data_IF_649787721141
#
_entry.id   IF_649787721141
#
_cell.length_a   1.000
_cell.length_b   1.000
_cell.length_c   1.000
_cell.angle_alpha   90.00
_cell.angle_beta   90.00
_cell.angle_gamma   90.00
#
_symmetry.space_group_name_H-M   'P 1'
#
loop_
_entity.id
_entity.type
_entity.pdbx_description
1 polymer ?
#
# COMPACT_ATOMS: atom_id res chain seq x y z
N UNK A 1 -6.04 11.39 24.47
CA UNK A 1 -5.27 10.33 24.57
C UNK A 1 -5.99 8.71 24.41
N UNK A 2 -5.05 7.90 23.62
CA UNK A 2 -5.70 6.58 22.36
C UNK A 2 -6.68 5.95 24.02
N UNK A 3 -6.02 6.04 25.36
CA UNK A 3 -6.56 5.41 26.83
C UNK A 3 -8.43 5.95 26.37
N UNK A 4 -8.22 7.62 26.68
CA UNK A 4 -9.73 7.97 26.95
C UNK A 4 -10.87 7.45 25.46
N UNK A 5 -10.53 7.82 24.34
CA UNK A 5 -10.88 7.20 23.51
C UNK A 5 -11.14 5.53 23.56
N UNK A 6 -10.43 4.81 23.53
CA UNK A 6 -10.53 3.15 23.99
C UNK A 6 -11.59 2.94 25.10
N UNK A 7 -11.71 4.01 26.16
CA UNK A 7 -12.80 4.02 26.80
C UNK A 7 -14.11 4.52 26.78
N UNK A 8 -13.81 5.58 25.71
CA UNK A 8 -15.31 5.78 24.90
C UNK A 8 -15.77 4.80 24.01
N UNK A 9 -14.99 4.09 23.30
CA UNK A 9 -15.29 2.73 22.19
C UNK A 9 -15.65 1.48 23.16
N UNK A 10 -15.26 1.51 24.16
CA UNK A 10 -15.48 0.30 25.05
C UNK A 10 -17.23 0.69 25.82
N UNK A 11 -17.48 2.02 26.10
CA UNK A 11 -18.52 2.11 26.74
C UNK A 11 -19.72 2.46 25.55
N UNK A 12 -19.33 2.49 23.92
CA UNK A 12 -20.48 3.03 23.24
C UNK A 12 -20.66 1.80 22.13
N UNK A 13 -19.49 1.26 21.58
CA UNK A 13 -19.66 0.28 20.91
C UNK A 13 -18.29 -0.66 20.94
N UNK A 14 -18.48 -1.54 22.16
CA UNK A 14 -17.31 -2.62 22.28
C UNK A 14 -17.53 -4.08 21.69
N UNK A 15 -18.19 -3.95 20.79
CA UNK A 15 -18.16 -5.04 19.29
C UNK A 15 -16.86 -4.10 18.23
N UNK A 16 -16.55 -2.89 18.38
CA UNK A 16 -15.54 -2.20 17.42
C UNK A 16 -14.28 -2.79 18.47
N UNK A 17 -13.70 -3.08 19.62
CA UNK A 17 -13.00 -3.21 20.53
C UNK A 17 -12.05 -3.84 19.47
N UNK A 18 -11.48 -4.61 18.63
CA UNK A 18 -10.78 -5.56 17.97
C UNK A 18 -9.91 -4.59 16.86
N UNK A 19 -10.91 -3.62 15.92
CA UNK A 19 -10.83 -2.81 15.08
C UNK A 19 -10.22 -1.69 16.14
N UNK A 20 -11.15 -1.29 17.01
CA UNK A 20 -9.54 0.30 17.86
C UNK A 20 -8.53 -0.29 18.00
N UNK A 21 -8.59 -1.50 18.05
CA UNK A 21 -7.02 -2.00 19.34
C UNK A 21 -5.72 -1.96 17.63
N UNK A 22 -6.40 -2.71 16.40
CA UNK A 22 -5.80 -2.31 15.30
C UNK A 22 -5.40 -0.74 15.03
N UNK A 23 -6.00 0.31 15.26
CA UNK A 23 -6.02 1.40 14.56
C UNK A 23 -4.76 1.98 15.89
N UNK A 24 -4.90 1.54 17.12
CA UNK A 24 -4.34 2.45 18.17
C UNK A 24 -2.59 1.39 17.75
N UNK A 25 -2.64 0.69 17.48
CA UNK A 25 -1.14 -0.33 16.98
C UNK A 25 -0.45 0.55 15.64
N UNK A 26 -1.41 0.52 14.85
CA UNK A 26 -1.11 1.84 13.67
C UNK A 26 -0.50 2.90 14.05
N UNK A 27 -2.03 3.43 14.82
CA UNK A 27 -1.25 4.94 15.18
C UNK A 27 -0.30 5.69 15.82
N UNK A 28 0.13 4.30 16.73
CA UNK A 28 1.76 4.12 17.55
C UNK A 28 2.80 4.44 16.88
N UNK A 29 2.90 3.19 15.83
CA UNK A 29 3.86 3.03 14.41
C UNK A 29 3.84 4.92 13.93
N UNK A 30 2.41 5.25 13.69
CA UNK A 30 2.86 6.53 12.13
C UNK A 30 3.18 7.57 12.91
N UNK A 31 3.07 7.54 14.61
CA UNK A 31 3.65 8.63 14.89
C UNK A 31 5.50 8.64 15.35
N UNK A 32 5.92 7.55 15.35
CA UNK A 32 7.26 6.98 15.51
C UNK A 32 8.14 7.73 14.18
N UNK A 33 8.79 8.74 14.06
CA UNK A 33 9.33 9.52 13.00
C UNK A 33 10.80 8.77 13.17
N UNK A 34 11.28 8.97 14.70
CA UNK A 34 12.30 8.07 14.78
C UNK A 34 12.92 6.75 14.17
N UNK A 35 11.91 6.12 13.75
CA UNK A 35 11.95 4.79 13.34
C UNK A 35 11.77 4.84 11.77
N UNK A 36 10.66 5.81 11.60
CA UNK A 36 10.29 5.82 10.11
C UNK A 36 11.63 6.50 9.22
N UNK A 37 12.21 8.07 10.22
CA UNK A 37 13.17 8.60 9.40
C UNK A 37 14.65 7.14 9.23
N UNK A 38 14.76 6.30 10.52
CA UNK A 38 15.90 5.25 10.39
C UNK A 38 15.72 4.05 8.69
N UNK A 39 14.12 4.08 8.98
CA UNK A 39 13.72 2.66 7.35
C UNK A 39 13.93 4.08 6.59
N UNK A 40 13.58 4.91 6.52
CA UNK A 40 13.74 6.11 5.23
C UNK A 40 15.56 6.50 4.41
N UNK A 41 16.17 6.33 5.50
CA UNK A 41 17.88 6.66 5.36
C UNK A 41 18.28 5.09 4.59
N UNK A 42 17.87 4.31 5.28
CA UNK A 42 18.21 2.70 5.41
C UNK A 42 17.74 2.74 3.68
N UNK A 43 16.47 2.91 3.19
CA UNK A 43 15.44 2.75 1.94
C UNK A 43 17.04 3.28 1.01
N UNK A 44 17.01 4.97 1.25
CA UNK A 44 17.70 5.75 0.57
C UNK A 44 19.25 4.87 -0.43
N UNK A 45 19.88 4.81 0.99
CA UNK A 45 20.82 4.15 1.19
C UNK A 45 21.22 2.73 -0.10
N UNK A 46 20.42 2.07 0.17
CA UNK A 46 19.71 0.86 -0.29
C UNK A 46 19.81 0.97 -1.68
N UNK A 47 18.46 1.48 -2.39
CA UNK A 47 18.08 1.29 -3.32
C UNK A 47 18.57 2.53 -4.45
N UNK A 48 18.86 3.36 -3.88
CA UNK A 48 19.10 4.51 -5.04
C UNK A 48 20.68 4.18 -5.47
N UNK A 49 21.44 3.57 -5.49
CA UNK A 49 22.83 2.87 -6.14
C UNK A 49 22.42 2.53 -6.85
N UNK A 50 21.48 1.36 -7.12
CA UNK A 50 21.08 0.28 -8.04
C UNK A 50 20.17 0.75 -8.70
N UNK A 51 18.67 1.33 -8.53
CA UNK A 51 17.55 1.73 -8.74
C UNK A 51 17.62 3.31 -9.60
N UNK A 52 18.48 3.99 -9.51
CA UNK A 52 18.20 5.25 -9.56
C UNK A 52 17.97 6.08 -10.49
N UNK A 53 17.65 4.97 -12.02
CA UNK A 53 17.62 5.31 -13.25
C UNK A 53 15.75 4.75 -13.32
N UNK A 54 14.96 3.98 -12.09
CA UNK A 54 13.41 4.03 -12.26
C UNK A 54 12.77 4.45 -10.89
N UNK A 55 13.39 4.27 -9.87
CA UNK A 55 12.91 4.87 -8.72
C UNK A 55 14.19 6.08 -7.88
N UNK A 56 12.97 7.12 -7.61
CA UNK A 56 13.95 7.66 -6.58
C UNK A 56 13.37 7.88 -5.14
N UNK A 57 14.26 7.93 -3.93
CA UNK A 57 13.74 7.78 -2.97
C UNK A 57 14.32 9.54 -2.06
N UNK A 58 13.76 9.75 -1.52
CA UNK A 58 13.74 11.08 -1.22
C UNK A 58 15.23 10.79 -0.31
N UNK A 59 16.20 11.88 0.44
CA UNK A 59 17.10 11.91 1.31
C UNK A 59 16.52 12.56 2.41
N UNK A 60 17.33 11.90 3.71
CA UNK A 60 16.70 12.63 5.01
C UNK A 60 17.28 13.91 5.03
N UNK A 61 16.90 15.02 5.79
CA UNK A 61 17.51 15.79 6.30
C UNK A 61 17.65 16.34 7.63
N UNK A 62 18.27 15.38 8.24
CA UNK A 62 18.74 14.76 10.13
C UNK A 62 18.70 16.21 10.24
N UNK A 63 19.56 17.44 10.28
CA UNK A 63 19.33 18.92 10.63
C UNK A 63 18.11 19.52 11.01
N UNK A 64 16.71 19.13 10.09
CA UNK A 64 15.43 19.52 10.30
C UNK A 64 14.62 18.62 10.64
N UNK A 65 15.23 16.89 11.00
CA UNK A 65 14.29 15.90 11.66
C UNK A 65 14.75 16.60 13.26
N UNK A 66 13.03 15.91 13.71
CA UNK A 66 12.80 16.00 15.63
C UNK A 66 11.61 14.67 15.69
N UNK A 67 11.47 14.72 16.56
CA UNK A 67 10.54 13.48 17.39
C UNK A 67 9.56 13.70 16.67
N UNK A 68 8.85 14.63 16.06
CA UNK A 68 7.80 15.13 15.65
C UNK A 68 7.27 15.69 14.19
N UNK A 69 8.48 15.67 13.58
CA UNK A 69 8.39 16.37 12.15
C UNK A 69 9.62 15.48 11.41
N UNK A 70 9.61 14.61 10.43
CA UNK A 70 10.54 14.14 9.31
C UNK A 70 10.74 15.17 8.07
N UNK A 71 11.82 15.87 7.92
CA UNK A 71 12.00 16.47 6.32
C UNK A 71 13.43 15.82 5.45
N UNK A 72 12.60 15.67 4.53
CA UNK A 72 13.13 14.91 3.13
C UNK A 72 13.45 15.78 2.21
N UNK A 73 14.01 15.92 1.32
CA UNK A 73 14.28 16.18 -0.11
C UNK A 73 13.25 16.15 -0.91
N UNK A 74 12.73 17.40 -1.50
CA UNK A 74 11.74 17.02 -2.60
C UNK A 74 11.59 16.18 -3.61
N UNK A 75 11.02 15.41 -3.98
CA UNK A 75 10.64 14.65 -5.02
C UNK A 75 9.59 14.85 -6.17
N UNK A 76 9.90 15.50 -7.27
CA UNK A 76 8.70 16.30 -8.22
C UNK A 76 8.51 15.06 -8.88
N UNK A 77 6.85 15.23 -9.08
CA UNK A 77 6.32 14.18 -9.82
C UNK A 77 4.65 13.84 -9.49
N UNK A 78 3.76 13.25 -10.47
CA UNK A 78 2.40 13.15 -10.42
C UNK A 78 2.20 11.80 -9.04
N UNK A 79 1.41 12.39 -8.40
CA UNK A 79 0.44 11.39 -7.17
C UNK A 79 0.21 10.02 -8.25
N UNK A 80 0.73 9.06 -7.63
CA UNK A 80 0.36 7.48 -8.19
C UNK A 80 -1.21 7.72 -8.03
N UNK A 81 -1.97 7.55 -7.26
CA UNK A 81 -3.36 7.51 -7.69
C UNK A 81 -4.13 8.64 -8.53
N UNK A 82 -3.23 9.67 -9.15
CA UNK A 82 -3.68 10.27 -10.43
C UNK A 82 -3.37 9.67 -11.54
N UNK A 83 -2.28 9.29 -11.87
CA UNK A 83 -2.07 8.31 -13.17
C UNK A 83 -2.52 6.85 -12.43
N UNK A 84 -3.06 6.61 -11.63
CA UNK A 84 -4.01 5.42 -12.06
C UNK A 84 -4.94 5.48 -12.35
N UNK A 85 -5.43 6.28 -11.46
CA UNK A 85 -7.17 6.88 -12.05
C UNK A 85 -7.44 7.01 -13.51
N UNK A 86 -6.26 7.52 -14.05
CA UNK A 86 -5.91 8.25 -15.25
C UNK A 86 -5.95 7.06 -16.47
N UNK A 87 -4.88 6.08 -16.52
CA UNK A 87 -4.66 4.73 -16.41
C UNK A 87 -5.85 3.76 -16.76
N UNK A 88 -6.57 3.58 -15.74
CA UNK A 88 -8.34 2.97 -15.44
C UNK A 88 -9.59 3.73 -16.35
N UNK A 89 -9.41 4.89 -16.31
CA UNK A 89 -10.15 5.45 -17.10
C UNK A 89 -9.81 5.15 -18.62
N UNK A 90 -8.50 5.35 -18.78
CA UNK A 90 -7.80 5.03 -20.73
C UNK A 90 -8.73 3.91 -21.00
N UNK A 91 -8.37 2.67 -19.64
CA UNK A 91 -8.91 1.18 -20.01
C UNK A 91 -10.29 1.14 -20.52
N UNK A 92 -11.25 2.01 -20.00
CA UNK A 92 -12.99 2.08 -20.11
C UNK A 92 -13.35 1.40 -18.49
N UNK A 93 -12.24 1.70 -17.77
CA UNK A 93 -12.56 0.91 -16.03
C UNK A 93 -13.35 2.72 -15.06
N UNK A 94 -14.73 2.59 -14.90
CA UNK A 94 -14.59 3.55 -14.24
C UNK A 94 -14.32 3.58 -12.68
N UNK A 95 -13.74 4.76 -12.68
CA UNK A 95 -12.26 4.42 -11.14
C UNK A 95 -13.50 5.59 -10.51
N UNK A 96 -14.74 5.43 -9.97
CA UNK A 96 -14.91 5.73 -9.01
C UNK A 96 -15.04 4.45 -7.92
N UNK A 97 -15.11 4.32 -6.89
CA UNK A 97 -15.46 3.31 -5.65
C UNK A 97 -16.21 2.02 -6.23
N UNK A 98 -17.30 2.40 -6.96
CA UNK A 98 -18.74 1.93 -7.56
C UNK A 98 -18.04 0.93 -8.79
N UNK A 99 -17.32 1.62 -9.90
CA UNK A 99 -17.20 1.16 -11.42
C UNK A 99 -15.50 0.19 -11.11
N UNK A 100 -14.69 0.71 -9.74
CA UNK A 100 -13.35 -0.08 -9.01
C UNK A 100 -13.82 -1.38 -8.58
N UNK A 101 -15.31 -1.57 -7.58
CA UNK A 101 -15.94 -2.53 -7.13
C UNK A 101 -16.29 -3.76 -8.23
N UNK A 102 -16.96 -3.01 -8.92
CA UNK A 102 -17.55 -4.02 -10.42
C UNK A 102 -16.31 -4.05 -11.17
N UNK A 103 -14.86 -3.62 -11.36
CA UNK A 103 -14.04 -3.84 -12.30
C UNK A 103 -13.61 -5.39 -11.04
N UNK A 104 -13.15 -5.12 -9.61
CA UNK A 104 -12.89 -5.94 -8.78
C UNK A 104 -13.34 -7.70 -8.86
N UNK A 105 -14.45 -7.01 -8.98
CA UNK A 105 -15.65 -8.80 -8.84
C UNK A 105 -15.88 -8.82 -10.28
N UNK A 106 -15.37 -8.01 -11.43
CA UNK A 106 -15.74 -8.88 -12.59
C UNK A 106 -14.15 -9.84 -12.78
N UNK A 107 -13.38 -9.35 -11.99
CA UNK A 107 -12.11 -9.89 -12.42
C UNK A 107 -11.80 -11.28 -11.51
N UNK A 108 -12.66 -11.31 -10.47
CA UNK A 108 -12.37 -12.28 -9.61
C UNK A 108 -13.11 -13.68 -9.82
N UNK A 109 -12.10 -14.58 -10.26
CA UNK A 109 -12.40 -15.80 -10.71
C UNK A 109 -13.03 -16.50 -10.00
N UNK A 110 -13.38 -16.76 -8.54
CA UNK A 110 -14.53 -17.15 -7.83
C UNK A 110 -15.94 -17.34 -8.08
N UNK A 111 -16.17 -16.67 -8.92
CA UNK A 111 -17.82 -16.38 -8.86
C UNK A 111 -18.18 -17.72 -10.13
N UNK A 112 -17.17 -18.29 -10.68
CA UNK A 112 -17.62 -19.65 -11.87
C UNK A 112 -16.85 -21.31 -11.75
N UNK A 113 -15.93 -20.53 -10.50
CA UNK A 113 -15.50 -22.12 -10.16
C UNK A 113 -16.98 -23.21 -9.09
N UNK A 114 -16.80 -24.46 -10.00
CA UNK A 114 -17.87 -25.10 -9.15
C UNK A 114 -16.91 -25.71 -7.58
N UNK A 115 -17.86 -25.57 -6.39
CA UNK A 115 -17.30 -25.73 -5.44
C UNK A 115 -16.93 -27.51 -5.00
N UNK A 116 -15.87 -27.24 -4.91
CA UNK A 116 -15.08 -29.20 -5.06
C UNK A 116 -14.59 -29.28 -5.82
N UNK A 117 -12.90 -28.71 -5.66
CA UNK A 117 -11.74 -29.71 -6.40
C UNK A 117 -10.78 -29.44 -5.15
N UNK A 118 -10.02 -29.59 -4.43
CA UNK A 118 -9.11 -29.60 -3.31
C UNK A 118 -7.98 -30.30 -4.18
N UNK A 119 -7.08 -29.92 -4.33
CA UNK A 119 -5.87 -29.97 -4.93
C UNK A 119 -5.04 -28.51 -6.11
N UNK A 120 -3.64 -28.36 -5.74
CA UNK A 120 -2.85 -26.93 -5.55
C UNK A 120 -2.55 -26.91 -7.72
N UNK A 121 -2.89 -25.72 -7.39
CA UNK A 121 -2.64 -24.56 -8.04
C UNK A 121 -2.22 -23.20 -7.40
N UNK A 122 -0.92 -22.74 -7.40
CA UNK A 122 -0.66 -21.49 -7.10
C UNK A 122 -0.45 -20.65 -8.34
N UNK A 123 0.16 -21.39 -9.04
CA UNK A 123 1.24 -20.48 -10.46
C UNK A 123 0.30 -20.11 -11.35
N UNK A 124 -1.19 -19.96 -11.77
CA UNK A 124 -1.66 -19.95 -12.57
C UNK A 124 -2.63 -18.37 -12.19
N UNK A 125 -3.08 -18.02 -10.63
CA UNK A 125 -2.87 -16.85 -10.12
C UNK A 125 -2.25 -15.71 -9.87
N UNK A 126 -0.86 -15.75 -9.94
CA UNK A 126 0.14 -14.96 -9.84
C UNK A 126 0.45 -14.46 -11.03
N UNK A 127 0.44 -14.98 -12.37
CA UNK A 127 0.78 -14.88 -13.53
C UNK A 127 0.02 -13.82 -14.49
N UNK A 128 -1.64 -14.18 -14.14
CA UNK A 128 -2.32 -13.23 -14.52
C UNK A 128 -2.59 -11.67 -13.81
N UNK A 129 -2.05 -11.95 -13.26
CA UNK A 129 -2.09 -10.50 -12.20
C UNK A 129 -0.94 -9.66 -11.89
N UNK A 130 0.28 -10.06 -12.79
CA UNK A 130 1.41 -10.07 -13.38
C UNK A 130 1.10 -9.36 -14.85
N UNK A 131 0.52 -10.26 -15.57
CA UNK A 131 0.05 -9.15 -17.13
C UNK A 131 -0.82 -8.28 -17.12
N UNK A 132 -1.63 -8.26 -16.01
CA UNK A 132 -2.75 -7.07 -16.00
C UNK A 132 -1.48 -5.65 -15.45
N UNK A 133 -1.15 -6.09 -14.33
CA UNK A 133 -0.09 -5.04 -13.63
C UNK A 133 1.19 -4.61 -14.38
N UNK A 134 1.62 -5.15 -15.09
CA UNK A 134 2.67 -5.30 -16.45
C UNK A 134 2.16 -4.13 -17.81
N UNK A 135 1.14 -4.41 -17.84
CA UNK A 135 -0.02 -3.60 -18.76
C UNK A 135 -0.42 -2.49 -18.04
N UNK A 136 -0.92 -2.29 -17.52
CA UNK A 136 -1.31 -1.13 -16.93
C UNK A 136 -0.23 0.31 -15.81
N UNK A 137 0.85 -0.43 -15.88
CA UNK A 137 1.94 0.12 -14.63
C UNK A 137 3.53 0.26 -15.71
N UNK A 138 3.54 -0.78 -16.46
CA UNK A 138 4.71 -1.29 -16.50
C UNK A 138 6.18 -1.69 -15.80
N UNK A 139 5.71 -1.81 -15.02
CA UNK A 139 6.40 -2.50 -13.70
C UNK A 139 6.17 -4.21 -13.43
N UNK A 140 7.32 -4.83 -13.43
CA UNK A 140 7.42 -6.26 -12.37
C UNK A 140 7.16 -6.44 -11.42
N UNK A 141 5.71 -6.89 -10.81
CA UNK A 141 5.23 -6.43 -9.71
C UNK A 141 6.29 -7.77 -8.55
N UNK A 142 6.91 -8.73 -9.19
CA UNK A 142 7.91 -10.13 -8.60
C UNK A 142 9.06 -9.00 -7.75
N UNK A 143 9.21 -7.66 -7.36
CA UNK A 143 10.30 -7.19 -6.85
C UNK A 143 9.32 -6.79 -5.14
N UNK A 144 8.34 -7.13 -5.20
CA UNK A 144 7.72 -7.15 -3.97
C UNK A 144 6.96 -8.17 -2.76
N UNK A 145 7.16 -9.36 -4.05
CA UNK A 145 6.73 -10.67 -3.55
C UNK A 145 7.58 -11.75 -2.70
N UNK A 146 8.72 -11.14 -2.64
CA UNK A 146 10.16 -11.92 -1.90
C UNK A 146 11.01 -10.89 -1.11
N UNK A 147 10.43 -10.91 -0.08
CA UNK A 147 10.96 -10.29 2.04
C UNK A 147 10.25 -9.37 2.28
N UNK A 148 8.83 -9.55 3.14
CA UNK A 148 8.41 -9.30 4.35
C UNK A 148 8.14 -10.37 4.23
#
# INVERSE_FOLDING_TARGET
DLRGLRALVWLSQPEAMPLFDEFARQYVTELDFARERASLAAMHAALTPRFSSTVAVPAVDDERCSARILTMSFLPGEPLERSVRAALEAAGVDASRAGLRKFLEATDPAADAPVGASGRAPLARESRARAALERLVGMDALLWAYDL
#
